data_IF_686639784362
#
_entry.id   IF_686639784362
#
_cell.length_a   1.000
_cell.length_b   1.000
_cell.length_c   1.000
_cell.angle_alpha   90.00
_cell.angle_beta   90.00
_cell.angle_gamma   90.00
#
_symmetry.space_group_name_H-M   'P 1'
#
loop_
_entity.id
_entity.type
_entity.pdbx_description
1 polymer ?
#
# COMPACT_ATOMS: atom_id res chain seq x y z
N UNK A 1 -13.55 1.62 -13.29
CA UNK A 1 -12.37 0.69 -13.52
C UNK A 1 -11.12 1.23 -13.50
N UNK A 2 -10.26 1.42 -12.37
CA UNK A 2 -8.98 1.98 -12.44
C UNK A 2 -8.12 0.56 -12.25
N UNK A 3 -7.07 0.79 -13.05
CA UNK A 3 -5.83 -0.42 -13.22
C UNK A 3 -4.21 0.18 -13.00
N UNK A 4 -3.78 -0.15 -12.30
CA UNK A 4 -2.43 0.61 -11.89
C UNK A 4 -1.22 -0.64 -11.82
N UNK A 5 -0.20 -0.43 -12.08
CA UNK A 5 0.84 -1.19 -11.86
C UNK A 5 2.06 -0.34 -11.79
N UNK A 6 2.54 -1.52 -10.89
CA UNK A 6 4.00 -0.86 -9.61
C UNK A 6 5.40 -1.83 -9.86
N UNK A 7 6.26 -1.27 -10.30
CA UNK A 7 7.15 -2.04 -10.43
C UNK A 7 7.90 -2.83 -8.83
N UNK A 8 7.75 -4.00 -8.29
CA UNK A 8 8.98 -4.33 -7.28
C UNK A 8 10.42 -4.30 -8.10
N UNK A 9 10.91 -3.59 -6.55
CA UNK A 9 11.82 -2.80 -6.27
C UNK A 9 13.34 -3.28 -5.14
N UNK A 10 13.98 -3.56 -5.46
CA UNK A 10 15.67 -3.79 -4.68
C UNK A 10 16.35 -3.07 -4.04
N UNK A 11 16.14 -2.07 -3.01
CA UNK A 11 17.42 -1.61 -2.33
C UNK A 11 18.53 -2.16 -1.84
N UNK A 12 20.18 -1.04 -2.43
CA UNK A 12 21.23 -1.33 -2.26
C UNK A 12 22.04 -0.23 -1.34
N UNK A 13 21.52 0.71 -0.78
CA UNK A 13 22.05 1.29 0.45
C UNK A 13 20.97 2.49 0.59
N UNK A 14 20.85 2.63 2.17
CA UNK A 14 20.54 3.48 2.67
C UNK A 14 18.79 3.25 3.42
N UNK A 15 18.33 3.76 3.65
CA UNK A 15 17.10 3.57 4.61
C UNK A 15 17.39 3.80 5.93
N UNK A 16 17.25 3.18 7.35
CA UNK A 16 17.09 3.90 8.82
C UNK A 16 16.24 4.31 9.63
N UNK A 17 14.98 4.67 8.57
CA UNK A 17 13.77 5.22 9.33
C UNK A 17 13.02 4.45 10.24
N UNK A 18 13.36 3.12 10.43
CA UNK A 18 13.09 2.01 11.71
C UNK A 18 13.75 2.07 12.60
N UNK A 19 14.73 3.43 12.57
CA UNK A 19 15.24 3.08 13.94
C UNK A 19 15.31 4.70 14.69
N UNK A 20 14.54 4.75 15.85
CA UNK A 20 13.77 5.64 16.88
C UNK A 20 14.81 7.15 16.60
N UNK A 21 16.22 6.97 16.53
CA UNK A 21 17.35 7.75 16.98
C UNK A 21 17.45 8.31 15.54
N UNK A 22 17.56 7.94 14.33
CA UNK A 22 17.66 8.03 13.08
C UNK A 22 16.58 8.83 12.47
N UNK A 23 15.56 8.41 12.97
CA UNK A 23 13.88 8.87 12.85
C UNK A 23 13.70 10.66 13.02
N UNK A 24 13.90 9.60 14.39
CA UNK A 24 13.97 11.80 15.41
C UNK A 24 15.21 12.90 14.96
N UNK A 25 16.42 12.09 14.52
CA UNK A 25 17.02 13.45 14.36
C UNK A 25 17.35 13.69 12.47
N UNK A 26 16.98 13.00 11.87
CA UNK A 26 16.75 13.52 10.31
C UNK A 26 15.17 13.91 10.02
N UNK A 27 15.35 15.21 9.99
CA UNK A 27 13.41 16.22 9.73
C UNK A 27 13.20 15.38 8.55
N UNK A 28 14.12 15.05 7.13
CA UNK A 28 13.85 14.75 5.82
C UNK A 28 14.07 13.46 5.79
N UNK A 29 13.84 12.14 6.64
CA UNK A 29 13.72 10.85 6.74
C UNK A 29 15.05 10.36 6.26
N UNK A 30 14.74 9.39 5.94
CA UNK A 30 15.48 8.39 4.77
C UNK A 30 15.70 8.19 3.74
N UNK A 31 17.22 8.42 2.93
CA UNK A 31 17.11 7.90 1.53
C UNK A 31 17.79 6.65 1.06
N UNK A 32 17.24 6.46 0.06
CA UNK A 32 17.66 4.86 -0.54
C UNK A 32 17.92 4.49 -1.91
N UNK A 33 18.82 4.52 -2.41
CA UNK A 33 18.93 4.12 -3.56
C UNK A 33 19.10 2.66 -4.01
N UNK A 34 17.56 2.20 -4.92
CA UNK A 34 16.93 1.20 -5.64
C UNK A 34 16.68 0.89 -7.01
N UNK A 35 17.03 -0.16 -7.18
CA UNK A 35 16.62 -0.38 -8.75
C UNK A 35 15.10 -1.04 -8.70
N UNK A 36 14.69 -0.88 -10.00
CA UNK A 36 13.19 -1.73 -10.24
C UNK A 36 13.48 -2.34 -11.36
N UNK A 37 13.12 -3.87 -10.64
CA UNK A 37 13.16 -4.84 -11.54
C UNK A 37 12.19 -5.33 -12.51
N UNK A 38 12.19 -6.03 -13.64
CA UNK A 38 10.63 -6.43 -14.35
C UNK A 38 9.97 -6.97 -14.08
N UNK A 39 9.28 -6.76 -12.97
CA UNK A 39 8.74 -7.56 -12.31
C UNK A 39 7.70 -6.67 -11.51
N UNK A 40 6.38 -6.75 -11.72
CA UNK A 40 4.93 -5.74 -11.21
C UNK A 40 4.26 -6.14 -10.28
N UNK A 41 3.73 -5.72 -9.96
CA UNK A 41 2.11 -5.60 -9.02
C UNK A 41 1.21 -5.40 -9.53
N UNK A 42 -0.12 -5.86 -9.72
CA UNK A 42 -0.94 -4.80 -10.26
C UNK A 42 -2.07 -4.61 -9.44
N UNK A 43 -2.91 -3.24 -9.58
CA UNK A 43 -4.14 -3.44 -8.71
C UNK A 43 -4.58 -3.09 -9.02
N UNK A 44 -6.13 -3.46 -8.85
CA UNK A 44 -7.39 -3.06 -9.64
C UNK A 44 -8.30 -2.47 -9.30
N UNK A 45 -8.85 -1.38 -9.11
CA UNK A 45 -10.05 -0.61 -8.30
C UNK A 45 -11.15 -0.51 -9.39
N UNK A 46 -12.61 -0.93 -8.47
CA UNK A 46 -13.73 -0.51 -9.46
C UNK A 46 -14.65 -0.27 -8.38
N UNK A 47 -16.24 0.78 -8.94
CA UNK A 47 -17.01 0.57 -8.40
C UNK A 47 -17.74 -0.95 -8.39
N UNK A 48 -18.53 -0.65 -6.99
CA UNK A 48 -19.19 -2.48 -6.82
C UNK A 48 -20.90 -1.61 -7.69
N UNK A 49 -21.42 -2.76 -7.62
CA UNK A 49 -22.93 -1.88 -7.76
C UNK A 49 -23.67 -2.42 -6.62
N UNK A 50 -23.05 -2.84 -5.23
CA UNK A 50 -23.64 -2.25 -4.42
C UNK A 50 -22.31 -1.89 -3.18
N UNK A 51 -22.85 -1.13 -2.14
CA UNK A 51 -22.52 0.07 -1.05
C UNK A 51 -21.20 -1.05 -0.27
N UNK A 52 -20.90 -2.72 -0.79
CA UNK A 52 -20.34 -3.18 -0.02
C UNK A 52 -18.89 -3.29 -0.38
N UNK A 53 -17.82 -3.56 0.15
CA UNK A 53 -16.62 -2.81 0.17
C UNK A 53 -15.68 -4.62 -0.15
N UNK A 54 -15.49 -5.11 -1.38
CA UNK A 54 -14.58 -6.08 -1.42
C UNK A 54 -12.66 -5.99 -1.73
N UNK A 55 -11.84 -6.84 -1.32
CA UNK A 55 -10.77 -7.21 -1.48
C UNK A 55 -10.59 -8.00 -1.76
N UNK A 56 -9.58 -8.83 -2.73
CA UNK A 56 -9.69 -9.77 -3.36
C UNK A 56 -8.32 -10.02 -3.44
N UNK A 57 -7.42 -10.82 -2.18
CA UNK A 57 -5.75 -10.96 -2.57
C UNK A 57 -5.34 -12.55 -2.38
N UNK A 58 -4.48 -12.61 -1.35
CA UNK A 58 -4.40 -14.35 -1.12
C UNK A 58 -5.51 -14.87 -0.50
N UNK A 59 -5.64 -13.95 0.22
CA UNK A 59 -7.72 -14.33 0.77
C UNK A 59 -9.04 -13.09 0.10
N UNK A 60 -10.12 -13.52 0.53
CA UNK A 60 -10.99 -13.14 0.05
C UNK A 60 -12.36 -12.21 1.09
N UNK A 61 -12.41 -11.19 1.04
CA UNK A 61 -13.11 -10.07 2.41
C UNK A 61 -14.44 -9.68 1.20
N UNK A 62 -15.03 -9.26 2.35
CA UNK A 62 -16.66 -8.64 1.62
C UNK A 62 -16.90 -8.18 3.22
N UNK A 63 -17.26 -6.80 2.99
CA UNK A 63 -17.85 -6.16 4.71
C UNK A 63 -18.40 -4.83 3.86
N UNK A 64 -19.63 -4.67 4.94
CA UNK A 64 -20.52 -3.48 4.16
C UNK A 64 -19.64 -2.14 4.88
N UNK A 65 -18.38 -2.22 5.50
CA UNK A 65 -17.47 -0.81 6.21
C UNK A 65 -16.30 -1.36 5.67
N UNK A 66 -15.86 -0.31 5.02
CA UNK A 66 -14.37 -0.81 4.96
C UNK A 66 -13.44 -0.89 6.01
N UNK A 67 -14.28 0.00 7.33
CA UNK A 67 -13.42 -0.19 8.73
C UNK A 67 -13.08 -1.52 9.62
N UNK A 68 -13.94 -2.27 8.72
CA UNK A 68 -13.89 -3.82 9.29
C UNK A 68 -12.99 -4.96 8.47
N UNK A 69 -12.24 -4.03 7.43
CA UNK A 69 -11.01 -5.34 6.62
C UNK A 69 -10.05 -5.63 7.49
N UNK A 70 -9.63 -6.70 7.46
CA UNK A 70 -8.61 -7.42 7.85
C UNK A 70 -7.49 -6.93 6.70
N UNK A 71 -7.51 -6.87 6.11
CA UNK A 71 -6.17 -6.02 5.24
C UNK A 71 -5.72 -4.76 6.06
N UNK A 72 -5.19 -4.39 6.40
CA UNK A 72 -4.64 -3.53 6.97
C UNK A 72 -4.18 -1.88 5.98
N UNK A 73 -3.22 -2.80 5.22
CA UNK A 73 -2.99 -1.31 4.23
C UNK A 73 -3.88 -0.93 3.04
N UNK A 74 -5.11 -1.84 2.99
CA UNK A 74 -6.28 -1.48 2.18
C UNK A 74 -7.13 -0.96 3.20
N UNK A 75 -7.52 -0.95 4.08
CA UNK A 75 -8.31 -0.47 4.94
C UNK A 75 -7.60 1.09 5.42
N UNK A 76 -6.50 1.33 5.49
CA UNK A 76 -5.74 2.71 5.95
C UNK A 76 -5.88 3.32 4.30
N UNK A 77 -5.24 2.53 3.30
CA UNK A 77 -5.25 3.60 1.84
C UNK A 77 -6.76 4.28 1.59
N UNK A 78 -7.85 3.09 1.74
CA UNK A 78 -9.36 3.66 1.60
C UNK A 78 -9.32 4.95 2.53
N UNK A 79 -9.37 5.20 3.79
CA UNK A 79 -9.39 6.32 5.29
C UNK A 79 -8.55 7.33 4.34
N UNK A 80 -7.49 7.34 4.28
CA UNK A 80 -6.54 8.19 3.19
C UNK A 80 -7.16 8.94 2.22
N UNK A 81 -7.83 8.43 1.08
CA UNK A 81 -8.12 8.60 0.23
C UNK A 81 -9.54 8.77 -0.16
N UNK A 82 -10.20 8.76 1.11
CA UNK A 82 -11.79 8.90 1.49
C UNK A 82 -12.75 8.02 0.39
N UNK A 83 -12.33 6.76 0.06
CA UNK A 83 -13.24 6.09 -0.34
C UNK A 83 -13.69 4.73 0.52
#
# INVERSE_FOLDING_TARGET
MIISRTPVRVSFCGGGTDVDWFASSEPNGGMVTSLALDRHIHVTVNRRFDDSVRVSYSSMEMVDDFENLEHELVREAMRMTGV
#
